data_IF_754994153961
#
_entry.id   IF_754994153961
#
_cell.length_a   1.000
_cell.length_b   1.000
_cell.length_c   1.000
_cell.angle_alpha   90.00
_cell.angle_beta   90.00
_cell.angle_gamma   90.00
#
_symmetry.space_group_name_H-M   'P 1'
#
loop_
_entity.id
_entity.type
_entity.pdbx_description
1 polymer ?
#
# COMPACT_ATOMS: atom_id res chain seq x y z
N UNK A 1 21.66 -9.17 -8.44
CA UNK A 1 20.40 -8.65 -8.68
C UNK A 1 19.52 -8.72 -9.71
N UNK A 2 18.34 -8.95 -9.41
CA UNK A 2 17.23 -9.73 -10.99
C UNK A 2 16.80 -8.05 -11.72
N UNK A 3 17.45 -8.17 -13.03
CA UNK A 3 16.98 -6.75 -13.51
C UNK A 3 15.63 -6.01 -13.67
N UNK A 4 14.57 -7.38 -13.21
CA UNK A 4 12.94 -6.84 -12.69
C UNK A 4 12.68 -5.68 -11.85
N UNK A 5 13.98 -6.17 -10.37
CA UNK A 5 13.77 -5.77 -9.53
C UNK A 5 14.67 -4.16 -9.48
N UNK A 6 15.60 -4.40 -10.16
CA UNK A 6 16.17 -2.84 -10.91
C UNK A 6 15.29 -2.18 -11.26
N UNK A 7 14.51 -2.22 -12.45
CA UNK A 7 13.56 -1.78 -12.94
C UNK A 7 12.64 -1.15 -12.38
N UNK A 8 12.35 -1.73 -11.24
CA UNK A 8 11.25 -1.36 -10.11
C UNK A 8 11.39 -0.44 -9.37
N UNK A 9 12.91 -0.56 -8.89
CA UNK A 9 13.29 0.53 -7.80
C UNK A 9 13.77 1.49 -8.42
N UNK A 10 14.54 1.42 -9.28
CA UNK A 10 14.47 3.09 -10.41
C UNK A 10 13.66 3.46 -11.17
N UNK A 11 12.10 2.78 -10.83
CA UNK A 11 11.00 3.39 -11.24
C UNK A 11 10.95 3.53 -12.81
N UNK A 12 11.60 2.84 -13.49
CA UNK A 12 12.00 3.00 -15.34
C UNK A 12 10.36 2.94 -15.52
N UNK A 13 10.07 3.74 -16.94
CA UNK A 13 8.96 3.86 -17.60
C UNK A 13 8.21 2.53 -17.40
N UNK A 14 8.71 1.51 -18.32
CA UNK A 14 8.02 -0.49 -18.71
C UNK A 14 7.30 -0.70 -17.57
N UNK A 15 7.80 -0.16 -16.46
CA UNK A 15 6.44 -0.66 -15.21
C UNK A 15 5.00 0.04 -15.63
N UNK A 16 4.93 1.25 -16.23
CA UNK A 16 3.75 1.64 -16.30
C UNK A 16 2.78 0.71 -17.34
N UNK A 17 3.30 -0.41 -18.12
CA UNK A 17 2.23 -1.22 -19.19
C UNK A 17 2.11 -2.23 -18.21
N UNK A 18 2.19 -2.46 -17.09
CA UNK A 18 2.05 -3.89 -16.41
C UNK A 18 1.10 -3.05 -15.16
N UNK A 19 -0.35 -3.73 -15.55
CA UNK A 19 -1.01 -3.52 -14.15
C UNK A 19 -1.73 -4.49 -13.56
N UNK A 20 -2.57 -3.71 -12.43
CA UNK A 20 -3.37 -5.21 -11.93
C UNK A 20 -4.61 -4.75 -11.39
N UNK A 21 -5.67 -5.58 -11.55
CA UNK A 21 -7.22 -5.42 -11.34
C UNK A 21 -7.20 -5.86 -9.85
N UNK A 22 -7.94 -5.58 -8.84
CA UNK A 22 -8.20 -6.09 -7.34
C UNK A 22 -9.90 -5.92 -7.43
N UNK A 23 -10.15 -6.57 -6.25
CA UNK A 23 -11.42 -6.38 -6.04
C UNK A 23 -12.00 -6.83 -4.47
N UNK A 24 -12.48 -5.57 -3.63
CA UNK A 24 -12.58 -5.87 -2.26
C UNK A 24 -14.50 -5.83 -2.40
N UNK A 25 -14.87 -7.00 -1.91
CA UNK A 25 -16.20 -6.96 -1.49
C UNK A 25 -16.32 -6.41 -0.03
N UNK A 26 -17.57 -5.58 0.08
CA UNK A 26 -18.37 -4.59 1.76
C UNK A 26 -16.92 -4.40 2.29
N UNK A 27 -16.02 -3.65 1.40
CA UNK A 27 -15.77 -2.69 2.14
C UNK A 27 -16.49 -1.04 2.14
N UNK A 28 -16.60 -0.99 4.07
CA UNK A 28 -16.87 0.46 4.37
C UNK A 28 -16.62 1.34 3.09
N UNK A 29 -18.16 1.87 2.90
CA UNK A 29 -18.15 3.36 2.16
C UNK A 29 -16.78 4.43 2.69
N UNK A 30 -16.79 5.02 3.65
CA UNK A 30 -16.08 5.92 3.92
C UNK A 30 -14.14 5.68 3.38
N UNK A 31 -14.24 4.14 3.58
CA UNK A 31 -12.38 3.30 3.41
C UNK A 31 -12.52 3.69 1.92
N UNK A 32 -13.57 3.29 0.98
CA UNK A 32 -13.63 3.30 -0.63
C UNK A 32 -13.67 5.00 -1.05
N UNK A 33 -14.08 6.14 -0.18
CA UNK A 33 -13.58 6.90 -0.73
C UNK A 33 -11.92 7.35 -0.39
N UNK A 34 -11.57 6.62 0.74
CA UNK A 34 -9.57 6.85 0.57
C UNK A 34 -8.94 6.48 -0.70
N UNK A 35 -9.46 5.56 -1.55
CA UNK A 35 -9.21 4.61 -2.62
C UNK A 35 -9.40 5.64 -3.60
N UNK A 36 -10.48 6.69 -3.83
CA UNK A 36 -11.13 6.86 -4.71
C UNK A 36 -9.87 7.84 -5.38
N UNK A 37 -9.33 8.82 -4.42
CA UNK A 37 -8.43 9.75 -4.63
C UNK A 37 -7.35 9.25 -5.03
N UNK A 38 -6.91 8.20 -5.89
CA UNK A 38 -5.72 8.01 -5.93
C UNK A 38 -5.49 8.30 -8.05
N UNK A 39 -4.41 8.18 -8.47
CA UNK A 39 -4.50 7.93 -9.87
C UNK A 39 -4.82 6.67 -10.02
N UNK A 40 -6.01 6.40 -10.11
CA UNK A 40 -6.12 4.97 -11.35
C UNK A 40 -7.72 4.59 -11.29
N UNK A 41 -8.05 4.00 -12.09
CA UNK A 41 -9.57 3.83 -12.39
C UNK A 41 -9.61 2.97 -11.25
N UNK A 42 -10.82 3.57 -10.79
CA UNK A 42 -11.84 2.88 -9.79
C UNK A 42 -13.74 2.26 -10.03
N UNK A 43 -13.77 1.42 -9.20
CA UNK A 43 -15.83 1.39 -9.57
C UNK A 43 -15.92 0.94 -7.95
N UNK A 44 -17.04 2.03 -7.18
CA UNK A 44 -17.76 2.02 -6.38
C UNK A 44 -19.26 1.41 -6.90
N UNK A 45 -19.50 0.32 -6.31
CA UNK A 45 -21.11 -0.21 -6.18
C UNK A 45 -21.56 0.94 -5.69
N UNK A 46 -22.79 1.52 -6.75
CA UNK A 46 -23.99 2.31 -6.40
C UNK A 46 -24.80 2.18 -5.01
N UNK A 47 -24.92 3.54 -4.45
CA UNK A 47 -25.76 3.24 -3.31
C UNK A 47 -26.89 4.23 -3.53
N UNK A 48 -27.46 4.43 -5.06
CA UNK A 48 -28.46 5.43 -5.10
C UNK A 48 -29.79 4.62 -4.67
N UNK A 49 -30.65 5.33 -4.29
CA UNK A 49 -32.15 4.86 -3.47
C UNK A 49 -32.97 3.95 -4.53
N UNK A 50 -32.91 4.28 -5.73
CA UNK A 50 -33.58 3.50 -6.81
C UNK A 50 -33.01 2.41 -6.79
N UNK A 51 -31.73 1.82 -6.62
CA UNK A 51 -30.75 0.39 -6.75
C UNK A 51 -30.65 -0.17 -5.52
N UNK A 52 -31.10 0.24 -4.06
CA UNK A 52 -31.21 -0.14 -3.25
C UNK A 52 -32.43 0.04 -2.15
N UNK A 53 -33.43 1.13 -2.53
CA UNK A 53 -34.52 0.50 -2.46
C UNK A 53 -34.48 1.24 -0.78
N UNK A 54 -33.60 1.72 0.08
CA UNK A 54 -32.99 2.58 1.18
C UNK A 54 -32.97 3.92 0.20
N UNK A 55 -33.37 4.82 1.24
CA UNK A 55 -32.61 6.38 0.94
C UNK A 55 -31.78 6.50 1.20
N UNK A 56 -30.67 6.99 0.51
CA UNK A 56 -29.27 7.37 0.51
C UNK A 56 -28.56 7.69 2.20
N UNK A 57 -29.49 9.01 2.42
CA UNK A 57 -29.24 9.83 3.32
C UNK A 57 -29.39 9.45 5.06
N UNK A 58 -30.12 8.51 4.61
CA UNK A 58 -30.71 6.97 5.95
C UNK A 58 -29.34 6.09 5.35
N UNK A 59 -28.24 6.23 4.97
CA UNK A 59 -27.64 4.74 4.69
C UNK A 59 -26.26 5.83 5.66
N UNK A 60 -25.66 4.59 6.57
CA UNK A 60 -24.88 5.04 7.84
C UNK A 60 -23.28 5.06 6.66
N UNK A 61 -22.36 5.71 7.17
CA UNK A 61 -20.79 6.07 6.28
C UNK A 61 -20.40 4.77 6.13
N UNK A 62 -20.26 3.79 7.33
CA UNK A 62 -19.82 2.48 6.92
C UNK A 62 -20.46 1.51 6.60
N UNK A 63 -21.47 2.19 5.49
CA UNK A 63 -22.37 1.08 4.95
C UNK A 63 -21.68 0.26 3.74
N UNK A 64 -21.56 -1.12 3.84
CA UNK A 64 -21.05 -2.10 2.73
C UNK A 64 -20.75 -1.67 1.26
N UNK A 65 -20.03 -1.79 0.58
CA UNK A 65 -20.06 -1.53 -0.81
C UNK A 65 -18.49 -2.17 -1.69
N UNK A 66 -18.56 -2.59 -2.82
CA UNK A 66 -17.86 -3.32 -3.67
C UNK A 66 -17.17 -2.50 -4.28
N UNK A 67 -15.62 -2.51 -4.07
CA UNK A 67 -14.66 -1.22 -4.93
C UNK A 67 -14.06 -2.52 -5.99
N UNK A 68 -13.35 -2.20 -6.90
CA UNK A 68 -13.18 -2.58 -8.21
C UNK A 68 -11.84 -1.45 -8.41
N UNK A 69 -10.54 -1.69 -8.40
CA UNK A 69 -9.58 -0.84 -8.42
C UNK A 69 -8.97 -1.85 -10.03
N UNK A 70 -7.92 -0.36 -10.51
CA UNK A 70 -7.12 -1.40 -11.55
C UNK A 70 -6.37 -0.34 -11.54
N UNK A 71 -4.69 -0.60 -11.13
CA UNK A 71 -3.42 0.57 -11.36
C UNK A 71 -2.68 -0.35 -12.06
N UNK A 72 -1.55 0.57 -12.92
CA UNK A 72 -0.49 0.15 -13.24
C UNK A 72 0.24 0.40 -12.34
N UNK A 73 2.01 -0.28 -12.20
CA UNK A 73 2.92 -0.68 -11.40
C UNK A 73 3.03 0.54 -10.58
N UNK A 74 3.05 1.88 -11.17
CA UNK A 74 4.03 2.93 -10.97
C UNK A 74 3.11 3.57 -9.76
N UNK A 75 1.44 3.93 -10.59
CA UNK A 75 0.42 4.23 -9.73
C UNK A 75 0.53 3.55 -8.28
N UNK A 76 0.50 1.90 -7.92
CA UNK A 76 0.27 1.24 -7.12
C UNK A 76 1.86 1.46 -5.82
N UNK A 77 2.98 1.85 -6.30
CA UNK A 77 4.15 1.94 -5.95
C UNK A 77 3.58 3.36 -4.88
N UNK A 78 2.75 4.04 -5.74
CA UNK A 78 3.22 5.88 -5.13
C UNK A 78 2.15 5.85 -4.28
N UNK A 79 0.90 5.19 -4.71
CA UNK A 79 -0.17 4.83 -3.41
C UNK A 79 0.32 3.99 -2.06
N UNK A 80 1.06 2.70 -2.67
CA UNK A 80 1.37 1.96 -1.02
C UNK A 80 2.43 2.53 -0.54
N UNK A 81 3.30 3.65 -0.98
CA UNK A 81 4.08 4.75 0.05
C UNK A 81 3.50 5.51 0.99
N UNK A 82 1.91 5.95 0.62
CA UNK A 82 0.64 7.03 1.60
C UNK A 82 0.23 5.72 2.18
N UNK A 83 -0.30 4.69 1.91
CA UNK A 83 -1.44 3.96 2.29
C UNK A 83 -1.07 2.74 3.39
N UNK A 84 0.70 2.59 3.05
CA UNK A 84 1.26 1.34 4.50
C UNK A 84 1.60 2.17 5.12
N UNK A 85 1.70 3.49 5.45
CA UNK A 85 2.16 4.91 6.28
C UNK A 85 0.68 4.95 7.34
N UNK A 86 1.80 4.57 8.71
CA UNK A 86 1.06 4.70 9.85
C UNK A 86 0.05 6.27 10.27
N UNK A 87 0.14 7.22 9.26
CA UNK A 87 -0.66 8.48 9.00
C UNK A 87 -1.81 8.03 8.50
N UNK A 88 -1.76 7.03 7.86
CA UNK A 88 -3.47 6.48 7.30
C UNK A 88 -4.28 6.00 8.29
N UNK A 89 -5.18 5.42 7.91
CA UNK A 89 -6.49 4.93 8.72
C UNK A 89 -5.97 3.65 8.63
N UNK A 90 -6.24 3.23 10.23
CA UNK A 90 -5.99 1.38 10.48
C UNK A 90 -6.60 0.69 9.31
N UNK A 91 -8.07 1.07 9.12
CA UNK A 91 -8.61 0.13 8.29
C UNK A 91 -8.28 0.23 6.69
N UNK A 92 -8.03 1.49 6.29
CA UNK A 92 -7.00 1.81 5.24
C UNK A 92 -5.93 1.25 4.87
N UNK A 93 -4.77 0.82 6.33
CA UNK A 93 -3.66 0.55 5.80
C UNK A 93 -4.07 -0.88 5.78
N UNK A 94 -4.87 -2.16 6.82
CA UNK A 94 -4.99 -3.46 6.74
C UNK A 94 -5.57 -3.86 5.14
N UNK A 95 -6.32 -2.62 4.04
CA UNK A 95 -6.79 -3.08 2.90
C UNK A 95 -5.11 -2.79 2.14
N UNK A 96 -4.60 -1.98 2.40
CA UNK A 96 -3.47 -1.28 1.61
C UNK A 96 -2.16 -2.85 1.68
N UNK A 97 -2.47 -3.66 2.78
CA UNK A 97 -1.47 -5.17 3.53
C UNK A 97 -1.97 -5.73 2.97
N UNK A 98 -2.95 -6.25 2.81
CA UNK A 98 -3.91 -7.15 1.80
C UNK A 98 -3.55 -7.10 0.67
N UNK A 99 -3.38 -6.74 -0.02
CA UNK A 99 -3.45 -6.08 -1.90
C UNK A 99 -1.71 -6.21 -1.74
N UNK A 100 -0.75 -5.56 -0.81
CA UNK A 100 0.37 -5.80 -1.04
C UNK A 100 0.74 -7.32 -1.04
N UNK A 101 0.08 -8.15 0.03
CA UNK A 101 0.18 -9.42 -0.17
C UNK A 101 -0.31 -9.97 -1.05
N UNK A 102 -1.54 -10.18 -1.62
CA UNK A 102 -2.01 -10.64 -3.17
C UNK A 102 -1.21 -10.76 -4.24
N UNK A 103 -0.52 -9.14 -3.92
CA UNK A 103 0.46 -8.76 -5.30
C UNK A 103 1.75 -9.56 -4.98
N UNK A 104 2.31 -9.57 -3.53
CA UNK A 104 3.32 -10.34 -4.22
C UNK A 104 3.45 -11.92 -4.09
N UNK A 105 2.34 -12.44 -3.44
CA UNK A 105 1.51 -13.83 -4.17
C UNK A 105 1.80 -14.24 -5.92
N UNK A 106 1.13 -13.01 -6.84
CA UNK A 106 1.36 -12.95 -7.99
C UNK A 106 3.02 -12.65 -8.39
N UNK A 107 3.34 -11.61 -8.15
CA UNK A 107 4.81 -11.39 -8.37
C UNK A 107 5.45 -10.80 -7.52
N UNK A 108 6.61 -11.29 -6.91
CA UNK A 108 7.48 -11.01 -5.71
C UNK A 108 7.87 -9.98 -5.73
N UNK A 109 8.45 -9.75 -6.99
CA UNK A 109 9.67 -8.16 -7.05
C UNK A 109 8.51 -7.39 -7.09
N UNK A 110 7.26 -6.96 -8.04
CA UNK A 110 6.63 -6.28 -7.38
C UNK A 110 6.05 -5.78 -6.24
N UNK A 111 5.58 -6.66 -5.61
CA UNK A 111 5.27 -6.35 -4.06
C UNK A 111 6.26 -6.08 -3.12
N UNK A 112 7.28 -6.92 -3.46
CA UNK A 112 9.02 -6.26 -2.40
C UNK A 112 8.97 -4.45 -3.05
N UNK A 113 8.50 -4.21 -4.34
CA UNK A 113 8.67 -2.53 -4.26
C UNK A 113 7.29 -1.85 -3.84
N UNK A 114 6.89 -2.00 -3.39
CA UNK A 114 5.09 -1.87 -2.69
C UNK A 114 5.73 -1.49 -0.87
N UNK A 115 6.27 0.06 -0.80
CA UNK A 115 6.64 0.25 0.57
C UNK A 115 6.02 1.14 0.88
N UNK A 116 6.24 1.74 2.51
CA UNK A 116 5.62 2.94 2.56
C UNK A 116 7.09 4.28 3.02
N UNK A 117 6.40 5.46 2.37
CA UNK A 117 7.22 6.38 2.04
C UNK A 117 8.76 6.86 2.78
N UNK A 118 8.72 6.31 4.38
CA UNK A 118 9.91 6.62 5.03
C UNK A 118 10.65 5.13 5.14
N UNK A 119 10.50 4.10 4.42
CA UNK A 119 11.39 3.17 3.84
C UNK A 119 11.87 3.86 2.47
N UNK A 120 11.27 4.25 1.63
CA UNK A 120 11.58 4.76 0.41
C UNK A 120 12.66 5.97 0.49
N UNK A 121 12.46 6.76 1.32
CA UNK A 121 13.20 7.77 1.65
C UNK A 121 13.97 8.00 2.92
N UNK A 122 14.04 6.76 3.40
CA UNK A 122 15.37 6.66 4.37
C UNK A 122 14.97 7.41 5.68
N UNK A 123 13.69 7.88 6.19
CA UNK A 123 13.32 8.48 7.20
C UNK A 123 11.90 8.81 7.28
N UNK A 124 11.33 9.31 7.71
CA UNK A 124 9.55 9.74 7.76
C UNK A 124 9.64 10.98 7.61
N UNK A 125 9.15 11.61 6.29
CA UNK A 125 8.93 12.82 6.18
C UNK A 125 7.60 13.38 6.32
N UNK A 126 7.00 13.05 7.10
CA UNK A 126 5.47 13.86 7.62
C UNK A 126 5.71 14.67 8.55
N UNK A 127 5.04 15.61 9.41
CA UNK A 127 5.02 16.62 9.79
C UNK A 127 5.10 15.98 11.43
N UNK A 128 3.78 14.91 11.29
CA UNK A 128 3.73 14.43 12.57
C UNK A 128 4.21 12.80 12.57
N UNK A 129 5.40 12.42 12.51
CA UNK A 129 6.04 11.33 12.72
C UNK A 129 5.49 10.25 13.68
N UNK A 130 4.84 9.43 13.22
CA UNK A 130 4.33 8.24 14.04
C UNK A 130 5.31 7.23 14.28
N UNK A 131 6.66 7.28 14.48
CA UNK A 131 7.88 6.39 15.02
C UNK A 131 7.84 5.33 14.42
N UNK A 132 7.16 4.77 13.44
CA UNK A 132 7.92 3.44 13.18
C UNK A 132 8.82 3.21 12.44
N UNK A 133 9.19 4.23 11.71
CA UNK A 133 10.79 4.30 10.97
C UNK A 133 11.36 3.47 11.86
N UNK A 134 11.50 4.80 13.14
CA UNK A 134 12.41 4.29 14.05
C UNK A 134 12.47 2.82 15.08
N UNK A 135 11.32 2.65 15.21
CA UNK A 135 10.76 1.11 15.53
C UNK A 135 11.61 0.45 14.68
N UNK A 136 11.23 0.01 13.02
CA UNK A 136 12.29 -0.44 11.89
C UNK A 136 13.38 -0.26 12.40
N UNK A 137 14.21 0.50 12.66
CA UNK A 137 15.48 0.63 12.65
C UNK A 137 16.07 0.48 13.70
N UNK A 138 15.56 0.56 14.81
CA UNK A 138 15.97 -0.15 15.64
C UNK A 138 15.76 -1.85 16.04
N UNK A 139 14.69 -2.56 15.44
CA UNK A 139 14.40 -3.82 15.30
C UNK A 139 15.66 -4.14 14.26
N UNK A 140 16.10 -3.99 13.05
CA UNK A 140 16.78 -4.61 12.23
C UNK A 140 18.09 -4.13 12.86
N UNK A 141 18.16 -3.50 13.87
CA UNK A 141 20.17 -3.06 14.41
C UNK A 141 20.11 -4.16 15.51
N UNK A 142 19.27 -4.42 16.36
CA UNK A 142 19.05 -5.35 17.52
C UNK A 142 18.96 -6.59 17.07
N UNK A 143 18.16 -7.36 16.17
CA UNK A 143 17.94 -8.52 15.80
C UNK A 143 18.47 -9.09 14.95
N UNK A 144 19.23 -8.12 14.05
CA UNK A 144 19.97 -8.44 12.70
C UNK A 144 20.97 -8.31 12.42
N UNK A 145 21.51 -6.69 13.36
CA UNK A 145 22.86 -6.67 13.46
C UNK A 145 23.05 -5.55 11.93
N UNK A 146 21.46 -4.94 11.42
CA UNK A 146 21.64 -3.94 10.08
C UNK A 146 21.57 -3.01 10.46
N UNK A 147 22.35 -1.87 10.21
CA UNK A 147 21.76 -0.34 9.66
C UNK A 147 21.04 -0.05 8.77
N UNK A 148 20.35 0.30 8.78
CA UNK A 148 18.86 0.12 7.58
C UNK A 148 19.30 1.43 6.75
N UNK A 149 19.75 2.90 7.27
CA UNK A 149 20.40 3.92 6.73
C UNK A 149 21.14 3.75 6.24
N UNK A 150 22.20 2.73 6.26
CA UNK A 150 23.80 2.07 5.63
C UNK A 150 23.44 1.85 4.25
N UNK A 151 22.66 1.01 4.00
CA UNK A 151 21.95 -0.24 2.93
C UNK A 151 21.69 0.75 1.79
N UNK A 152 21.94 0.73 0.46
CA UNK A 152 21.19 0.87 -0.54
C UNK A 152 19.85 0.37 -0.75
N UNK A 153 19.39 1.37 -1.37
CA UNK A 153 17.33 1.43 -1.61
C UNK A 153 17.00 -0.06 -1.10
N UNK A 154 17.63 -1.27 -2.48
CA UNK A 154 17.18 -2.47 -2.53
C UNK A 154 17.18 -3.38 -1.73
N UNK A 155 18.44 -3.01 -0.70
CA UNK A 155 18.66 -4.30 0.76
C UNK A 155 17.85 -3.54 1.51
N UNK A 156 17.67 -2.42 1.59
CA UNK A 156 16.81 -1.37 2.23
C UNK A 156 15.15 -2.06 2.54
N UNK A 157 14.96 -2.10 1.14
CA UNK A 157 13.16 -3.08 0.59
C UNK A 157 13.22 -4.36 1.09
N UNK A 158 14.41 -5.06 1.22
CA UNK A 158 14.49 -6.70 1.38
C UNK A 158 13.77 -6.55 2.89
N UNK A 159 15.08 -5.43 3.80
CA UNK A 159 14.93 -6.10 5.13
C UNK A 159 13.74 -5.20 5.94
N UNK A 160 13.04 -4.88 5.27
CA UNK A 160 11.69 -4.09 5.57
C UNK A 160 10.63 -4.99 5.24
N UNK A 161 10.61 -5.68 3.71
CA UNK A 161 9.47 -7.02 3.69
C UNK A 161 9.53 -7.93 4.57
N UNK A 162 10.65 -8.69 4.90
CA UNK A 162 10.58 -9.51 6.17
C UNK A 162 10.29 -8.61 7.45
N UNK A 163 10.61 -7.91 7.60
CA UNK A 163 9.77 -7.44 8.98
C UNK A 163 8.11 -6.92 9.22
N UNK A 164 7.95 -6.45 7.48
CA UNK A 164 6.00 -6.33 7.20
C UNK A 164 5.84 -7.94 7.24
N UNK A 165 6.54 -8.83 6.97
CA UNK A 165 5.97 -10.06 6.70
C UNK A 165 6.46 -10.99 8.21
N UNK A 166 6.99 -10.61 9.23
CA UNK A 166 6.78 -10.89 10.59
C UNK A 166 5.66 -10.56 11.22
N UNK A 167 5.11 -9.86 10.65
CA UNK A 167 3.53 -8.89 11.36
C UNK A 167 3.86 -7.48 12.04
N UNK A 168 5.23 -7.26 11.63
CA UNK A 168 5.82 -6.20 12.66
C UNK A 168 4.86 -5.12 12.64
N UNK A 169 4.86 -4.58 11.04
CA UNK A 169 4.58 -3.61 10.23
C UNK A 169 2.94 -3.34 10.66
#
# INVERSE_FOLDING_TARGET
MDFRYSILIAEHSPIRDISFKWRWKGIKSWIATHWVRHKWECFVKSQRSDRTGIPRDKLPQDEPVDFVGEANVQHLIDTMRKRLCYQAAKETREYAADLKKAITKKDFAIGGALVPNCVYRCGCPEMNCCKKWEKFVDWAWRERGIMVEMLPIFKRYGVWNEYFDEGRW
#
